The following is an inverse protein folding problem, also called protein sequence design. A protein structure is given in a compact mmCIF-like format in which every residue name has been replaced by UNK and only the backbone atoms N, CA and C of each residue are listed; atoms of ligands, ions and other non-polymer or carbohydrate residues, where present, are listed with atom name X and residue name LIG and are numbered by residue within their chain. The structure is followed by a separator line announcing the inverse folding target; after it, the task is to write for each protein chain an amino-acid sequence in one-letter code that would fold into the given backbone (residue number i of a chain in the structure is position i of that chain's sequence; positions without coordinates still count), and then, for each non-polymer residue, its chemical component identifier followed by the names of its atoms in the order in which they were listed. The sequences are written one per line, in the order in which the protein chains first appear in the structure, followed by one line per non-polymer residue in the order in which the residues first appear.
data_IF_276171415715
#
_entry.id   IF_276171415715
#
_cell.length_a   1.000
_cell.length_b   1.000
_cell.length_c   1.000
_cell.angle_alpha   90.00
_cell.angle_beta   90.00
_cell.angle_gamma   90.00
#
_symmetry.space_group_name_H-M   'P 1'
#
loop_
_entity.id
_entity.type
_entity.pdbx_description
1 polymer ?
#
# COMPACT_ATOMS: atom_id res chain seq x y z
N UNK A 1 15.02 -2.33 -7.49
CA UNK A 1 14.45 -0.93 -7.63
C UNK A 1 13.20 -1.26 -8.87
N UNK A 2 12.83 -2.10 -9.84
CA UNK A 2 12.56 -2.18 -10.78
C UNK A 2 11.24 -2.00 -10.54
N UNK A 3 11.21 -3.09 -9.31
CA UNK A 3 9.20 -3.05 -9.14
C UNK A 3 8.68 -1.88 -8.76
N UNK A 4 9.12 -1.26 -7.90
CA UNK A 4 8.46 -0.60 -7.30
C UNK A 4 8.40 0.80 -7.61
N UNK A 5 8.74 1.23 -8.55
CA UNK A 5 7.72 2.03 -10.42
C UNK A 5 6.80 1.62 -10.13
N UNK A 6 6.36 0.30 -10.42
CA UNK A 6 5.43 -0.37 -10.22
C UNK A 6 4.35 0.03 -9.76
N UNK A 7 4.31 -0.22 -7.99
CA UNK A 7 3.69 0.25 -7.01
C UNK A 7 3.48 1.89 -7.04
N UNK A 8 4.68 2.71 -7.27
CA UNK A 8 4.16 4.34 -7.43
C UNK A 8 3.30 4.85 -8.50
N UNK A 9 3.20 4.25 -9.76
CA UNK A 9 2.11 4.38 -10.76
C UNK A 9 1.32 3.90 -10.81
N UNK A 10 1.01 2.34 -9.72
CA UNK A 10 -0.50 2.01 -9.42
C UNK A 10 -1.14 2.57 -8.34
N UNK A 11 -0.20 3.34 -7.45
CA UNK A 11 -1.12 3.83 -6.48
C UNK A 11 -1.21 5.53 -6.37
N UNK A 12 -0.54 5.77 -7.67
CA UNK A 12 -0.36 7.39 -7.80
C UNK A 12 -0.89 7.98 -8.82
N UNK A 13 -0.44 7.52 -9.73
CA UNK A 13 -0.56 7.98 -11.24
C UNK A 13 -1.67 7.64 -12.10
N UNK A 14 -1.95 6.24 -11.30
CA UNK A 14 -3.42 5.99 -12.01
C UNK A 14 -4.74 6.90 -11.26
N UNK A 15 -4.64 6.92 -10.26
CA UNK A 15 -5.71 7.72 -9.70
C UNK A 15 -5.61 9.18 -10.32
N UNK A 16 -4.24 9.48 -10.09
CA UNK A 16 -3.90 11.16 -10.55
C UNK A 16 -4.52 10.88 -12.08
N UNK A 17 -4.04 10.60 -13.06
CA UNK A 17 -4.66 10.45 -14.16
C UNK A 17 -6.10 10.41 -14.33
N UNK A 18 -6.78 9.37 -13.40
CA UNK A 18 -8.19 8.88 -14.24
C UNK A 18 -8.88 10.31 -13.48
N UNK A 19 -8.54 11.31 -12.28
CA UNK A 19 -8.96 12.04 -11.82
C UNK A 19 -8.91 13.42 -12.12
N UNK A 20 -7.67 13.64 -13.01
CA UNK A 20 -7.22 15.02 -13.56
C UNK A 20 -7.15 15.03 -15.21
N UNK A 21 -6.87 13.98 -15.86
CA UNK A 21 -6.00 13.59 -17.14
C UNK A 21 -7.52 13.55 -17.97
N UNK A 22 -8.26 12.66 -16.77
CA UNK A 22 -9.55 11.96 -17.58
C UNK A 22 -10.68 13.20 -17.49
N UNK A 23 -10.65 14.09 -17.54
CA UNK A 23 -11.28 14.84 -16.61
C UNK A 23 -12.47 15.35 -18.40
N UNK A 24 -11.58 15.45 -19.07
CA UNK A 24 -12.53 15.88 -20.78
C UNK A 24 -13.69 14.68 -20.95
N UNK A 25 -13.19 13.21 -20.68
CA UNK A 25 -13.75 12.23 -20.76
C UNK A 25 -14.96 11.91 -20.26
N UNK A 26 -15.24 12.15 -18.81
CA UNK A 26 -16.58 12.47 -17.86
C UNK A 26 -17.07 13.94 -17.42
N UNK A 27 -16.15 14.66 -18.27
CA UNK A 27 -16.87 15.97 -18.02
C UNK A 27 -18.21 15.76 -18.59
N UNK A 28 -19.07 15.20 -18.26
CA UNK A 28 -20.82 15.01 -18.86
C UNK A 28 -21.51 15.56 -17.58
N UNK A 29 -22.67 16.41 -17.63
CA UNK A 29 -23.59 16.22 -16.72
C UNK A 29 -24.80 15.64 -16.55
N UNK A 30 -25.13 14.80 -18.44
CA UNK A 30 -25.64 13.38 -18.15
C UNK A 30 -24.88 12.75 -18.67
N UNK A 31 -25.33 11.48 -18.19
CA UNK A 31 -26.40 11.12 -17.37
C UNK A 31 -26.04 11.31 -15.76
N UNK A 32 -27.93 11.38 -15.02
CA UNK A 32 -27.40 11.44 -13.92
C UNK A 32 -27.76 10.01 -13.39
N UNK A 33 -26.45 10.01 -12.00
CA UNK A 33 -26.65 8.44 -11.37
C UNK A 33 -27.09 8.78 -10.29
N UNK A 34 -27.91 8.10 -9.49
CA UNK A 34 -28.57 8.46 -8.04
C UNK A 34 -28.70 9.56 -7.62
N UNK A 35 -28.78 10.35 -8.65
CA UNK A 35 -29.70 12.15 -8.49
C UNK A 35 -28.33 12.99 -8.70
N UNK A 36 -27.69 12.81 -9.38
CA UNK A 36 -26.38 13.35 -8.78
C UNK A 36 -25.29 13.08 -10.48
N UNK A 37 -25.09 14.49 -10.79
CA UNK A 37 -23.99 14.29 -12.52
C UNK A 37 -23.32 13.02 -12.22
N UNK A 38 -22.69 12.47 -13.52
CA UNK A 38 -22.29 11.28 -13.63
C UNK A 38 -20.59 11.71 -13.11
N UNK A 39 -20.22 13.39 -13.16
CA UNK A 39 -19.20 13.75 -12.54
C UNK A 39 -18.95 13.52 -11.43
N UNK A 40 -19.99 13.65 -10.18
CA UNK A 40 -20.33 13.66 -8.99
C UNK A 40 -19.90 11.95 -8.58
N UNK A 41 -20.60 11.29 -9.29
CA UNK A 41 -20.54 9.63 -9.24
C UNK A 41 -19.27 9.44 -9.29
N UNK A 42 -18.56 10.07 -10.30
CA UNK A 42 -17.09 9.49 -10.44
C UNK A 42 -16.08 9.79 -9.81
N UNK A 43 -16.43 10.92 -9.32
CA UNK A 43 -15.42 11.37 -8.00
C UNK A 43 -15.39 10.99 -6.66
N UNK A 44 -16.62 10.22 -6.46
CA UNK A 44 -17.02 10.17 -5.25
C UNK A 44 -16.40 8.26 -5.24
N UNK A 45 -16.79 7.55 -6.14
CA UNK A 45 -16.15 6.16 -6.75
C UNK A 45 -15.00 5.92 -6.50
N UNK A 46 -13.66 7.40 -6.93
CA UNK A 46 -12.71 7.04 -7.13
C UNK A 46 -11.87 7.35 -5.21
N UNK A 47 -12.64 7.76 -4.40
CA UNK A 47 -12.45 7.87 -3.04
C UNK A 47 -12.39 6.28 -2.85
N UNK A 48 -12.95 5.34 -3.44
CA UNK A 48 -13.05 4.13 -2.81
C UNK A 48 -11.81 3.59 -3.81
N UNK A 49 -11.87 4.21 -5.10
CA UNK A 49 -10.73 3.04 -6.18
C UNK A 49 -9.49 3.56 -5.64
N UNK A 50 -9.28 4.71 -5.10
CA UNK A 50 -7.91 5.33 -4.60
C UNK A 50 -7.03 4.14 -3.33
N UNK A 51 -8.12 4.04 -2.60
CA UNK A 51 -8.10 3.25 -1.13
C UNK A 51 -7.51 1.78 -1.78
N UNK A 52 -7.90 1.11 -2.98
CA UNK A 52 -8.01 -0.08 -3.26
C UNK A 52 -6.57 0.22 -4.29
N UNK A 53 -5.83 0.97 -5.13
CA UNK A 53 -4.92 1.74 -5.85
C UNK A 53 -3.79 1.04 -4.64
N UNK A 54 -4.11 2.00 -3.60
CA UNK A 54 -2.77 1.86 -2.68
C UNK A 54 -2.50 0.56 -1.75
N UNK A 55 -4.00 -0.16 -2.05
CA UNK A 55 -4.08 -1.27 -1.07
C UNK A 55 -2.97 -2.71 -1.92
N UNK A 56 -3.74 -2.69 -3.68
CA UNK A 56 -2.54 -3.21 -4.55
C UNK A 56 -1.33 -2.89 -4.48
N UNK A 57 -1.00 -1.59 -4.83
CA UNK A 57 0.22 -1.09 -4.70
C UNK A 57 1.54 -1.62 -3.32
N UNK A 58 0.38 -1.59 -2.51
CA UNK A 58 0.77 -2.20 -0.67
C UNK A 58 1.07 -4.04 -0.56
N UNK A 59 0.23 -4.55 -1.16
CA UNK A 59 0.61 -6.18 -1.54
C UNK A 59 1.58 -6.27 -2.65
N UNK A 60 1.80 -5.65 -3.57
CA UNK A 60 2.92 -5.34 -4.76
C UNK A 60 3.99 -5.24 -4.31
N UNK A 61 3.93 -4.42 -3.53
CA UNK A 61 5.53 -4.03 -2.73
C UNK A 61 6.41 -4.90 -2.11
N UNK A 62 7.39 -5.21 -2.70
CA UNK A 62 8.44 -6.19 -2.45
C UNK A 62 8.85 -5.64 -0.99
N UNK A 63 9.21 -5.12 -0.58
CA UNK A 63 9.56 -4.46 0.71
C UNK A 63 7.93 -4.66 1.88
N UNK A 64 7.59 -4.48 1.29
CA UNK A 64 6.50 -4.95 2.44
C UNK A 64 5.50 -6.62 2.77
N UNK A 65 7.18 -7.18 1.66
CA UNK A 65 6.62 -8.40 1.73
C UNK A 65 7.05 -8.99 3.51
N UNK A 66 6.06 -9.78 4.00
CA UNK A 66 6.41 -10.24 5.53
C UNK A 66 7.38 -10.77 6.06
N UNK A 67 8.58 -11.09 4.85
CA UNK A 67 9.73 -11.30 4.82
C UNK A 67 10.97 -10.02 5.40
N UNK A 68 10.62 -8.74 5.69
CA UNK A 68 11.43 -7.95 6.83
C UNK A 68 10.77 -8.16 8.33
N UNK A 69 9.75 -8.22 8.27
CA UNK A 69 8.76 -8.19 9.50
C UNK A 69 9.18 -9.97 10.23
N UNK A 70 9.36 -10.74 9.02
CA UNK A 70 9.69 -12.16 9.79
C UNK A 70 11.42 -11.89 10.18
N UNK A 71 11.69 -11.53 9.13
CA UNK A 71 13.41 -11.52 9.72
C UNK A 71 13.85 -10.46 10.84
N UNK A 72 12.93 -9.89 11.00
CA UNK A 72 13.34 -8.62 12.52
C UNK A 72 12.52 -10.00 13.85
N UNK A 73 11.82 -10.36 13.40
CA UNK A 73 11.48 -11.38 14.53
C UNK A 73 11.58 -12.53 14.65
N UNK A 74 13.08 -12.76 13.66
CA UNK A 74 14.40 -14.26 13.95
C UNK A 74 15.13 -13.34 14.51
N UNK A 75 15.82 -11.68 14.35
CA UNK A 75 16.77 -11.55 15.02
C UNK A 75 16.32 -11.39 16.37
N UNK A 76 14.98 -10.49 16.36
CA UNK A 76 14.85 -11.04 18.22
C UNK A 76 14.66 -11.97 18.61
N UNK A 77 14.91 -13.11 18.09
CA UNK A 77 14.59 -14.69 19.08
C UNK A 77 16.07 -15.05 19.12
N UNK A 78 16.81 -14.47 18.02
CA UNK A 78 18.17 -15.04 18.21
C UNK A 78 18.97 -14.03 19.26
N UNK A 79 19.07 -12.67 19.02
CA UNK A 79 19.21 -11.83 20.40
C UNK A 79 18.80 -12.12 22.04
N UNK A 80 17.65 -12.54 22.25
CA UNK A 80 17.67 -13.48 23.20
C UNK A 80 18.15 -14.47 23.63
N UNK A 81 18.08 -15.58 22.26
CA UNK A 81 18.85 -16.61 22.58
C UNK A 81 20.15 -16.18 23.52
N UNK A 82 21.28 -15.38 22.46
CA UNK A 82 22.20 -14.98 23.08
C UNK A 82 22.51 -14.32 24.69
N UNK A 83 21.17 -13.74 25.12
CA UNK A 83 21.49 -12.51 26.26
C UNK A 83 21.04 -13.96 27.04
N UNK A 84 20.19 -15.32 26.87
CA UNK A 84 20.28 -16.27 27.95
C UNK A 84 21.34 -17.06 28.35
N UNK A 85 21.94 -17.21 26.70
CA UNK A 85 23.10 -17.90 26.87
C UNK A 85 24.41 -17.55 27.81
N UNK A 86 24.45 -15.65 27.33
CA UNK A 86 25.22 -15.08 28.37
C UNK A 86 25.22 -15.13 29.81
N UNK A 87 23.64 -15.18 29.74
CA UNK A 87 22.86 -14.88 31.44
C UNK A 87 23.25 -16.07 32.27
N UNK A 88 23.22 -17.38 31.64
CA UNK A 88 23.89 -18.79 31.96
C UNK A 88 24.91 -19.11 32.37
N UNK A 89 25.79 -18.19 31.30
CA UNK A 89 27.61 -18.49 31.72
C UNK A 89 27.92 -18.02 32.89
N UNK A 90 27.34 -16.45 33.15
CA UNK A 90 27.90 -15.64 33.98
C UNK A 90 27.67 -16.11 35.40
N UNK A 91 26.04 -17.09 35.29
CA UNK A 91 25.74 -17.27 36.59
C UNK A 91 26.06 -18.64 37.51
N UNK A 92 26.85 -19.41 35.95
CA UNK A 92 27.45 -20.86 36.87
C UNK A 92 28.97 -20.20 36.51
N UNK A 93 29.14 -19.32 37.12
CA UNK A 93 30.93 -18.61 37.16
C UNK A 93 30.59 -18.67 38.73
#
# INVERSE_FOLDING_TARGET
MKNRILTIIIGFIVPFCAVTVCFPLYNRIEPFVLGFSFNYFWIFTWMFLTSLCLLIAFKLDPLNRKDARELEAKKMDEVKALIAADENEEVKK
#
